data_IF_315339621666
#
_entry.id   IF_315339621666
#
_cell.length_a   1.000
_cell.length_b   1.000
_cell.length_c   1.000
_cell.angle_alpha   90.00
_cell.angle_beta   90.00
_cell.angle_gamma   90.00
#
_symmetry.space_group_name_H-M   'P 1'
#
loop_
_entity.id
_entity.type
_entity.pdbx_description
1 polymer ?
#
# COMPACT_ATOMS: atom_id res chain seq x y z
N UNK A 1 20.53 5.00 -29.33
CA UNK A 1 18.94 5.02 -28.73
C UNK A 1 18.06 4.57 -29.73
N UNK A 2 17.67 3.62 -29.59
CA UNK A 2 16.74 3.03 -30.63
C UNK A 2 15.77 1.51 -29.80
N UNK A 3 13.99 3.14 -29.77
CA UNK A 3 13.42 2.69 -28.90
C UNK A 3 11.90 1.56 -30.67
N UNK A 4 12.38 0.26 -30.42
CA UNK A 4 11.45 -0.86 -31.31
C UNK A 4 10.57 -1.19 -30.43
N UNK A 5 9.34 -0.04 -30.93
CA UNK A 5 7.86 -0.62 -30.81
C UNK A 5 7.38 -1.55 -32.16
N UNK A 6 7.10 -2.56 -32.27
CA UNK A 6 6.61 -2.98 -33.34
C UNK A 6 4.75 -3.99 -32.93
N UNK A 7 3.92 -2.56 -33.49
CA UNK A 7 2.59 -3.28 -33.32
C UNK A 7 2.23 -3.95 -34.80
N UNK A 8 2.09 -4.96 -34.99
CA UNK A 8 1.45 -5.20 -36.47
C UNK A 8 0.45 -6.13 -36.07
N UNK A 9 -0.94 -5.81 -36.47
CA UNK A 9 -2.24 -6.52 -36.24
C UNK A 9 -2.00 -6.72 -37.78
N UNK A 10 -2.06 -8.34 -38.31
CA UNK A 10 -3.26 -8.89 -39.37
C UNK A 10 -2.31 -10.35 -38.90
N UNK A 11 -3.44 -11.61 -39.03
CA UNK A 11 -2.87 -12.56 -39.69
C UNK A 11 -3.94 -13.88 -38.50
N UNK A 12 -4.93 -14.48 -38.95
CA UNK A 12 -5.51 -15.29 -38.55
C UNK A 12 -4.68 -16.59 -39.47
N UNK A 13 -4.26 -17.32 -38.33
CA UNK A 13 -3.86 -18.43 -38.08
C UNK A 13 -3.78 -19.43 -36.50
N UNK A 14 -3.92 -20.40 -36.53
CA UNK A 14 -3.84 -21.47 -35.16
C UNK A 14 -2.05 -21.69 -35.27
N UNK A 15 -1.62 -20.96 -34.05
CA UNK A 15 -0.16 -21.16 -33.62
C UNK A 15 -0.19 -21.40 -32.02
N UNK A 16 0.20 -22.32 -31.53
CA UNK A 16 0.35 -22.68 -30.38
C UNK A 16 0.36 -22.00 -29.20
N UNK A 17 -0.16 -22.12 -28.05
CA UNK A 17 0.19 -21.57 -26.88
C UNK A 17 1.34 -20.88 -27.17
N UNK A 18 1.17 -19.52 -26.48
CA UNK A 18 2.34 -19.03 -26.52
C UNK A 18 3.47 -19.45 -24.98
N UNK A 19 4.49 -19.43 -25.72
CA UNK A 19 5.43 -20.27 -24.55
C UNK A 19 4.78 -19.27 -23.12
N UNK A 20 5.08 -19.84 -21.98
CA UNK A 20 4.72 -18.89 -20.55
C UNK A 20 5.92 -17.65 -20.33
N UNK A 21 5.92 -16.71 -20.07
CA UNK A 21 6.78 -15.67 -20.06
C UNK A 21 7.57 -16.13 -19.58
N UNK A 22 9.20 -15.95 -19.92
CA UNK A 22 10.26 -16.32 -18.95
C UNK A 22 10.44 -15.46 -17.93
N UNK A 23 9.79 -16.25 -16.58
CA UNK A 23 10.40 -15.31 -15.38
C UNK A 23 11.73 -15.00 -15.12
N UNK A 24 11.64 -13.95 -15.01
CA UNK A 24 13.03 -12.82 -14.74
C UNK A 24 13.75 -14.30 -13.61
N UNK A 25 15.07 -14.86 -13.40
CA UNK A 25 15.55 -15.82 -12.78
C UNK A 25 15.70 -15.08 -11.25
N UNK A 26 14.84 -15.38 -9.86
CA UNK A 26 15.08 -15.32 -8.87
C UNK A 26 16.33 -14.13 -8.20
N UNK A 27 16.38 -13.66 -7.45
CA UNK A 27 17.46 -12.80 -6.68
C UNK A 27 18.38 -13.72 -6.28
N UNK A 28 19.81 -14.18 -6.41
CA UNK A 28 20.94 -15.05 -6.18
C UNK A 28 20.93 -14.32 -4.49
N UNK A 29 21.21 -13.26 -4.38
CA UNK A 29 21.49 -12.74 -3.23
C UNK A 29 20.60 -13.51 -1.69
N UNK A 30 19.53 -13.94 -2.02
CA UNK A 30 18.39 -14.60 -1.52
C UNK A 30 19.01 -16.06 -1.13
N UNK A 31 20.04 -16.48 -1.47
CA UNK A 31 20.67 -18.11 -1.44
C UNK A 31 21.99 -17.37 -0.54
N UNK A 32 22.64 -16.46 -0.91
CA UNK A 32 23.96 -16.00 -0.12
C UNK A 32 23.49 -15.23 1.01
N UNK A 33 22.43 -14.43 1.29
CA UNK A 33 21.89 -13.89 2.53
C UNK A 33 20.59 -13.94 2.14
N UNK A 34 20.02 -15.13 3.34
CA UNK A 34 18.45 -15.05 2.93
C UNK A 34 17.86 -14.26 4.20
N UNK A 35 16.63 -14.01 3.95
CA UNK A 35 16.07 -13.33 4.91
C UNK A 35 15.46 -14.07 6.02
N UNK A 36 15.83 -13.93 7.30
CA UNK A 36 15.09 -14.12 8.61
C UNK A 36 13.09 -14.61 8.24
N UNK A 37 13.38 -15.33 9.30
CA UNK A 37 12.09 -15.83 9.13
C UNK A 37 10.78 -14.97 9.56
N UNK A 38 11.15 -13.72 10.26
CA UNK A 38 10.29 -12.90 10.81
C UNK A 38 11.31 -11.53 10.70
N UNK A 39 10.31 -10.37 10.85
CA UNK A 39 11.43 -8.97 10.92
C UNK A 39 10.74 -8.02 11.17
N UNK A 40 11.22 -6.92 12.57
CA UNK A 40 10.26 -5.89 12.98
C UNK A 40 11.53 -4.94 12.46
N UNK A 41 10.94 -4.36 11.61
CA UNK A 41 11.54 -2.59 11.40
C UNK A 41 11.24 -1.21 11.62
N UNK A 42 11.87 -0.61 12.04
CA UNK A 42 11.43 0.81 12.42
C UNK A 42 10.76 1.50 11.69
N UNK A 43 9.11 1.97 11.72
CA UNK A 43 8.44 2.20 11.15
C UNK A 43 8.11 4.02 11.19
N UNK A 44 8.30 4.91 10.02
CA UNK A 44 7.87 6.06 10.31
C UNK A 44 6.66 6.54 9.58
N UNK A 45 5.83 6.96 10.05
CA UNK A 45 4.55 7.41 9.12
C UNK A 45 4.30 8.68 8.71
N UNK A 46 3.37 8.87 7.73
CA UNK A 46 3.26 10.19 7.12
C UNK A 46 1.68 9.98 6.67
N UNK A 47 1.12 11.19 7.16
CA UNK A 47 -0.31 11.10 6.51
C UNK A 47 -1.40 11.38 7.84
N UNK A 48 -2.34 11.76 7.75
CA UNK A 48 -3.32 11.82 8.83
C UNK A 48 -3.59 10.70 9.81
N UNK A 49 -3.51 9.73 8.99
CA UNK A 49 -3.69 8.51 9.79
C UNK A 49 -2.78 8.21 10.92
N UNK A 50 -1.40 8.37 10.68
CA UNK A 50 -0.15 8.55 11.86
C UNK A 50 -0.30 9.34 12.71
N UNK A 51 -1.43 10.42 12.70
CA UNK A 51 -1.80 11.34 14.08
C UNK A 51 -1.41 10.56 15.32
N UNK A 52 -1.68 10.76 16.65
CA UNK A 52 -1.25 10.16 17.80
C UNK A 52 -2.70 10.08 18.22
N UNK A 53 -3.68 11.37 17.87
CA UNK A 53 -4.61 11.44 18.56
C UNK A 53 -5.93 10.71 17.32
N UNK A 54 -5.25 9.67 16.52
CA UNK A 54 -6.16 9.28 15.38
C UNK A 54 -7.31 8.48 15.87
N UNK A 55 -6.99 7.64 17.13
CA UNK A 55 -8.28 6.64 17.77
C UNK A 55 -9.50 7.34 18.18
N UNK A 56 -9.00 8.61 18.86
CA UNK A 56 -10.14 9.72 19.52
C UNK A 56 -10.75 10.30 18.17
N UNK A 57 -10.28 10.57 17.27
CA UNK A 57 -10.85 11.43 16.25
C UNK A 57 -11.60 10.68 15.06
N UNK A 58 -11.56 9.53 14.94
CA UNK A 58 -12.20 8.73 14.25
C UNK A 58 -14.03 8.86 14.46
N UNK A 59 -14.22 8.60 13.44
CA UNK A 59 -16.13 8.21 13.52
C UNK A 59 -15.77 6.94 13.12
N UNK A 60 -16.81 5.72 13.79
CA UNK A 60 -17.15 5.04 13.43
C UNK A 60 -18.27 5.09 12.44
N UNK A 61 -18.02 3.34 11.55
CA UNK A 61 -18.68 3.45 9.95
C UNK A 61 -20.26 3.39 10.25
N UNK A 62 -20.57 2.75 11.49
CA UNK A 62 -22.03 2.36 11.60
C UNK A 62 -22.39 4.04 12.35
N UNK A 63 -21.55 4.36 13.20
CA UNK A 63 -22.11 5.90 13.41
C UNK A 63 -22.18 6.70 12.02
N UNK A 64 -21.18 6.90 11.29
CA UNK A 64 -21.07 7.96 10.33
C UNK A 64 -21.86 7.74 9.09
N UNK A 65 -22.22 6.21 8.72
CA UNK A 65 -23.30 6.05 8.32
C UNK A 65 -24.95 6.26 8.41
N UNK A 66 -24.94 6.08 9.85
CA UNK A 66 -26.66 6.79 10.71
C UNK A 66 -26.38 8.13 10.31
N UNK A 67 -25.16 9.07 10.79
CA UNK A 67 -25.33 10.62 10.48
C UNK A 67 -25.89 10.88 9.42
N UNK A 68 -24.69 10.63 7.78
CA UNK A 68 -25.27 10.92 6.57
C UNK A 68 -26.23 10.66 5.79
N UNK A 69 -27.22 9.51 6.47
CA UNK A 69 -28.25 9.54 5.84
C UNK A 69 -28.13 7.79 5.13
N UNK A 70 -29.32 7.63 4.34
CA UNK A 70 -29.54 6.50 3.62
C UNK A 70 -28.87 6.87 2.35
N UNK A 71 -27.30 5.99 1.77
CA UNK A 71 -26.66 6.03 0.85
C UNK A 71 -27.40 5.47 -0.66
N UNK A 72 -27.24 6.43 -1.38
CA UNK A 72 -27.86 6.30 -2.79
C UNK A 72 -26.96 4.71 -3.63
N UNK A 73 -27.56 3.36 -4.09
CA UNK A 73 -27.55 2.83 -4.94
C UNK A 73 -25.61 2.66 -5.29
N UNK A 74 -25.42 4.15 -5.67
CA UNK A 74 -24.07 4.48 -6.29
C UNK A 74 -23.12 4.71 -5.41
N UNK A 75 -23.44 5.47 -4.47
CA UNK A 75 -22.68 5.25 -3.30
C UNK A 75 -21.89 4.04 -2.32
N UNK A 76 -23.40 3.50 -2.15
CA UNK A 76 -23.37 2.00 -1.27
C UNK A 76 -21.86 1.20 -2.23
N UNK A 77 -21.92 1.35 -3.60
CA UNK A 77 -20.86 0.53 -4.00
C UNK A 77 -19.50 1.41 -4.22
N UNK A 78 -19.15 2.37 -3.58
CA UNK A 78 -17.85 2.90 -3.57
C UNK A 78 -16.84 1.85 -2.74
N UNK A 79 -15.30 2.01 -3.28
CA UNK A 79 -14.60 1.37 -2.75
C UNK A 79 -14.19 2.07 -1.36
N UNK A 80 -14.47 3.03 -0.79
CA UNK A 80 -13.64 3.47 0.05
C UNK A 80 -15.08 3.74 1.37
N UNK A 81 -16.48 2.51 1.35
CA UNK A 81 -17.32 2.28 1.61
C UNK A 81 -17.02 1.04 2.13
N UNK A 82 -16.61 0.14 1.28
CA UNK A 82 -16.52 -1.23 1.81
C UNK A 82 -15.00 -0.96 2.35
N UNK A 83 -13.83 -0.53 2.36
CA UNK A 83 -13.17 -0.05 3.09
C UNK A 83 -12.91 0.46 4.59
N UNK A 84 -13.90 1.23 4.89
CA UNK A 84 -14.24 1.74 6.40
C UNK A 84 -14.96 0.66 6.61
N UNK A 85 -15.86 0.32 6.22
CA UNK A 85 -16.41 -1.21 6.64
C UNK A 85 -15.58 -2.14 7.04
N UNK A 86 -14.57 -2.57 6.49
CA UNK A 86 -13.16 -3.81 6.17
C UNK A 86 -12.59 -3.08 7.82
N UNK A 87 -12.23 -1.68 7.85
CA UNK A 87 -11.17 -1.47 8.84
C UNK A 87 -12.19 -1.75 10.17
N UNK A 88 -13.38 -1.13 10.39
CA UNK A 88 -14.31 -1.30 11.52
C UNK A 88 -14.17 -2.87 12.30
N UNK A 89 -14.41 -4.02 11.60
CA UNK A 89 -14.91 -5.27 11.33
C UNK A 89 -13.52 -5.50 12.43
N UNK A 90 -11.92 -5.33 11.51
CA UNK A 90 -10.65 -5.89 11.87
C UNK A 90 -10.36 -5.54 13.33
N UNK A 91 -10.83 -3.87 13.48
CA UNK A 91 -10.26 -3.23 14.83
C UNK A 91 -10.83 -3.48 15.94
N UNK A 92 -12.02 -4.45 15.84
CA UNK A 92 -12.76 -5.20 17.26
C UNK A 92 -11.77 -6.24 17.58
N UNK A 93 -10.47 -6.65 16.62
CA UNK A 93 -9.48 -7.59 17.23
C UNK A 93 -8.36 -6.67 17.96
N UNK A 94 -8.02 -6.59 19.02
CA UNK A 94 -7.30 -5.64 19.99
C UNK A 94 -6.06 -5.64 19.67
N UNK A 95 -5.33 -6.59 18.41
CA UNK A 95 -3.71 -6.52 18.49
C UNK A 95 -3.34 -6.44 17.62
N UNK A 96 -3.79 -6.26 16.40
CA UNK A 96 -2.64 -5.65 15.19
C UNK A 96 -3.26 -4.69 14.05
N UNK A 97 -4.33 -4.25 14.00
CA UNK A 97 -4.49 -3.04 12.84
C UNK A 97 -5.07 -1.99 13.70
N UNK A 98 -4.64 -0.45 14.05
CA UNK A 98 -5.33 0.44 14.28
C UNK A 98 -6.45 0.84 13.12
N UNK A 99 -7.16 1.60 13.69
CA UNK A 99 -8.56 2.26 12.52
C UNK A 99 -8.21 3.23 11.83
N UNK A 100 -6.90 2.41 11.18
CA UNK A 100 -5.91 3.47 9.99
C UNK A 100 -6.14 2.47 8.92
N UNK A 101 -5.48 2.94 7.59
CA UNK A 101 -5.24 2.13 6.38
C UNK A 101 -4.14 2.69 5.86
N UNK A 102 -3.76 1.68 4.93
CA UNK A 102 -2.25 2.79 4.16
C UNK A 102 -1.29 1.23 3.51
N UNK A 103 -0.49 2.22 2.67
CA UNK A 103 0.66 1.05 2.10
C UNK A 103 1.89 1.39 3.20
N UNK A 104 2.84 0.10 3.12
CA UNK A 104 4.41 0.30 3.13
C UNK A 104 4.51 0.38 2.05
N UNK A 105 5.75 1.08 2.36
CA UNK A 105 6.94 1.91 1.16
C UNK A 105 8.49 1.37 2.02
N UNK A 106 8.78 0.38 0.89
CA UNK A 106 10.00 0.01 1.30
C UNK A 106 11.18 1.15 0.55
N UNK A 107 11.62 1.71 1.35
CA UNK A 107 12.77 2.37 0.53
C UNK A 107 14.06 1.74 0.26
N UNK A 108 14.87 1.86 -0.88
CA UNK A 108 16.12 0.70 -1.54
C UNK A 108 17.17 1.92 -2.17
N UNK A 109 16.36 3.18 -2.07
CA UNK A 109 17.28 4.16 -2.32
C UNK A 109 17.91 5.37 -1.36
N UNK A 110 19.07 5.34 -1.23
CA UNK A 110 19.56 6.29 0.23
C UNK A 110 20.46 7.28 -0.11
N UNK A 111 20.91 7.67 -1.28
CA UNK A 111 21.88 8.97 -1.60
C UNK A 111 20.90 9.73 -1.40
N UNK A 112 21.72 11.48 -1.05
CA UNK A 112 21.50 12.70 -0.18
C UNK A 112 20.20 13.16 -1.02
N UNK A 113 20.23 12.98 -2.45
CA UNK A 113 18.95 13.48 -2.80
C UNK A 113 17.57 12.31 -3.06
N UNK A 114 17.84 11.49 -2.80
CA UNK A 114 16.78 10.83 -2.36
C UNK A 114 15.89 10.98 -1.13
N UNK A 115 17.04 10.72 -0.35
CA UNK A 115 16.42 11.21 1.39
C UNK A 115 15.99 12.56 1.64
N UNK A 116 16.51 13.53 1.05
CA UNK A 116 15.94 14.89 0.60
C UNK A 116 14.70 15.03 0.09
N UNK A 117 14.29 14.38 -1.05
CA UNK A 117 13.12 14.36 -1.30
C UNK A 117 12.12 13.35 -1.32
N UNK A 118 12.74 12.38 -0.16
CA UNK A 118 11.64 11.21 0.12
C UNK A 118 10.56 11.54 1.16
N UNK A 119 10.27 12.74 2.02
CA UNK A 119 9.03 13.35 2.31
C UNK A 119 8.18 13.64 1.41
N UNK A 120 8.58 14.66 0.16
CA UNK A 120 7.71 15.37 -0.13
C UNK A 120 7.10 14.54 -1.44
N UNK A 121 8.05 13.12 -1.57
CA UNK A 121 7.36 12.03 -2.56
C UNK A 121 6.35 11.45 -2.05
N UNK A 122 6.50 10.57 -0.51
CA UNK A 122 5.42 10.39 0.19
C UNK A 122 4.24 11.57 -0.11
N UNK A 123 4.41 12.68 1.33
CA UNK A 123 3.23 13.91 0.78
C UNK A 123 2.28 13.93 -0.41
N UNK A 124 3.58 13.79 -1.88
CA UNK A 124 2.62 13.39 -2.99
C UNK A 124 1.58 12.27 -3.27
N UNK A 125 2.22 10.84 -2.64
CA UNK A 125 1.66 9.80 -2.96
C UNK A 125 0.17 9.99 -2.05
N UNK A 126 -0.04 10.73 -0.35
CA UNK A 126 -0.68 10.86 0.51
C UNK A 126 -1.77 11.73 -0.40
N UNK A 127 -1.43 13.26 -1.41
CA UNK A 127 -2.54 13.32 -1.91
C UNK A 127 -3.02 13.01 -3.26
N UNK A 128 -2.09 12.27 -3.55
CA UNK A 128 -3.01 11.14 -5.17
C UNK A 128 -4.06 10.53 -4.33
N UNK A 129 -3.83 9.86 -3.06
CA UNK A 129 -4.75 9.10 -2.74
C UNK A 129 -6.23 9.75 -2.16
N UNK A 130 -5.83 10.87 -1.19
CA UNK A 130 -6.98 11.42 -1.45
C UNK A 130 -8.15 12.41 -2.07
N UNK A 131 -7.22 12.84 -3.56
CA UNK A 131 -7.68 12.76 -4.68
C UNK A 131 -8.56 11.62 -5.11
N UNK A 132 -8.07 10.47 -5.01
CA UNK A 132 -8.91 9.57 -5.67
C UNK A 132 -10.08 8.93 -4.42
N UNK A 133 -10.06 9.16 -3.32
CA UNK A 133 -11.09 8.98 -2.35
C UNK A 133 -12.37 10.50 -2.44
N UNK A 134 -12.15 11.51 -3.55
CA UNK A 134 -13.06 12.37 -4.13
C UNK A 134 -14.03 12.33 -4.58
N UNK A 135 -14.13 11.04 -5.38
CA UNK A 135 -14.69 10.15 -5.50
C UNK A 135 -16.28 9.81 -5.08
N UNK A 136 -15.52 9.50 -3.81
CA UNK A 136 -16.85 8.48 -2.90
C UNK A 136 -17.79 9.63 -2.41
N UNK A 137 -18.68 8.99 -1.79
CA UNK A 137 -19.65 10.46 -0.87
C UNK A 137 -18.75 11.09 0.19
N UNK A 138 -18.63 12.41 0.10
CA UNK A 138 -18.11 12.89 0.75
C UNK A 138 -17.80 12.97 2.13
N UNK A 139 -18.27 12.88 3.41
CA UNK A 139 -18.43 12.27 4.52
C UNK A 139 -17.46 11.00 4.28
N UNK A 140 -17.53 10.24 3.66
CA UNK A 140 -17.29 8.40 3.82
C UNK A 140 -15.38 9.06 3.33
N UNK A 141 -15.54 9.73 2.03
CA UNK A 141 -14.22 10.21 1.40
C UNK A 141 -13.35 10.92 2.36
N UNK A 142 -13.77 11.18 3.40
CA UNK A 142 -13.24 12.53 4.02
C UNK A 142 -12.85 11.00 5.21
N UNK A 143 -13.28 10.99 5.92
CA UNK A 143 -13.21 9.81 7.50
C UNK A 143 -12.20 8.68 6.70
N UNK A 144 -12.30 8.05 5.48
CA UNK A 144 -11.09 7.25 4.84
C UNK A 144 -10.10 8.24 4.87
N UNK A 145 -9.38 9.19 4.13
CA UNK A 145 -8.69 10.15 3.62
C UNK A 145 -8.26 10.57 5.16
N UNK A 146 -9.02 10.17 6.55
CA UNK A 146 -8.31 10.95 7.59
C UNK A 146 -7.92 9.57 8.44
N UNK A 147 -8.08 8.68 7.75
CA UNK A 147 -7.36 6.82 8.66
C UNK A 147 -6.28 6.61 7.59
N UNK A 148 -6.13 7.61 6.96
CA UNK A 148 -5.09 7.29 5.79
C UNK A 148 -3.64 7.51 6.00
N UNK A 149 -2.77 6.72 5.91
CA UNK A 149 -1.19 6.70 6.31
C UNK A 149 -0.37 5.81 5.28
N UNK A 150 0.78 6.39 5.18
CA UNK A 150 1.71 5.87 4.65
C UNK A 150 3.20 4.84 5.57
N UNK A 151 3.34 3.85 5.96
CA UNK A 151 4.24 3.65 6.57
C UNK A 151 5.55 3.72 5.67
N UNK A 152 6.64 4.61 6.38
CA UNK A 152 7.83 4.11 5.78
C UNK A 152 8.82 3.00 6.51
N UNK A 153 9.39 2.34 5.38
CA UNK A 153 10.57 1.36 6.18
C UNK A 153 11.52 1.56 5.79
N UNK A 154 12.56 1.98 6.51
CA UNK A 154 14.00 2.34 5.95
C UNK A 154 15.03 1.46 7.04
N UNK A 155 15.89 0.79 5.93
CA UNK A 155 16.82 -0.44 6.37
C UNK A 155 17.98 -0.45 5.99
N UNK A 156 18.63 0.60 5.32
CA UNK A 156 20.06 1.55 4.60
C UNK A 156 20.69 -0.12 4.37
N UNK A 157 21.03 -0.94 5.83
CA UNK A 157 22.03 -2.27 5.63
C UNK A 157 21.58 -3.56 4.97
N UNK A 158 19.83 -3.57 4.97
CA UNK A 158 19.10 -4.69 4.43
C UNK A 158 18.41 -4.25 2.92
N UNK A 159 18.01 -3.01 3.19
CA UNK A 159 17.08 -2.15 1.32
C UNK A 159 17.79 -1.75 0.61
N UNK A 160 18.86 -1.16 1.19
CA UNK A 160 19.97 -0.88 -0.09
C UNK A 160 19.95 -1.51 -1.26
N UNK A 161 19.44 -0.81 -2.37
CA UNK A 161 19.20 -1.79 -3.80
C UNK A 161 18.79 -3.21 -3.85
N UNK A 162 18.05 -3.14 -2.58
CA UNK A 162 17.56 -4.72 -2.90
C UNK A 162 16.10 -4.73 -4.39
N UNK A 163 16.15 -6.09 -4.81
CA UNK A 163 15.06 -6.20 -5.47
C UNK A 163 14.14 -6.59 -5.39
N UNK A 164 13.21 -6.30 -5.99
CA UNK A 164 11.73 -6.60 -5.84
C UNK A 164 12.11 -8.20 -5.11
N UNK A 165 12.09 -8.74 -5.24
CA UNK A 165 12.05 -10.49 -4.46
C UNK A 165 12.64 -10.31 -3.71
N UNK A 166 13.80 -9.71 -3.09
CA UNK A 166 14.41 -9.27 -1.80
C UNK A 166 13.26 -8.53 -0.81
N UNK A 167 12.56 -7.43 -1.74
CA UNK A 167 11.42 -6.50 -0.86
C UNK A 167 10.28 -7.46 -0.42
N UNK A 168 9.99 -8.47 -1.60
CA UNK A 168 8.68 -9.34 -1.20
C UNK A 168 9.02 -10.18 -0.20
N UNK A 169 10.53 -10.72 0.27
CA UNK A 169 10.40 -11.57 1.16
C UNK A 169 10.99 -10.95 2.49
N UNK A 170 11.08 -10.01 2.34
CA UNK A 170 11.58 -9.04 3.84
C UNK A 170 9.90 -8.68 3.82
N UNK A 171 9.03 -8.42 3.29
CA UNK A 171 7.71 -7.77 3.51
C UNK A 171 6.87 -9.24 4.09
N UNK A 172 6.99 -10.38 3.57
CA UNK A 172 6.42 -11.33 4.40
C UNK A 172 7.17 -12.21 5.62
N UNK A 173 8.51 -11.73 5.81
CA UNK A 173 9.05 -11.78 7.06
C UNK A 173 8.19 -10.80 7.72
N UNK A 174 8.02 -9.66 7.54
CA UNK A 174 7.88 -8.61 8.51
C UNK A 174 6.14 -9.21 8.79
N UNK A 175 5.50 -9.36 7.88
CA UNK A 175 3.96 -9.93 8.23
C UNK A 175 3.96 -11.24 8.96
N UNK A 176 4.67 -11.70 9.53
CA UNK A 176 5.07 -13.18 9.79
C UNK A 176 5.49 -12.82 11.50
N UNK A 177 6.27 -11.48 11.85
CA UNK A 177 7.08 -10.96 12.66
C UNK A 177 5.63 -9.65 13.30
N UNK A 178 4.70 -10.01 12.75
CA UNK A 178 3.69 -9.10 13.64
C UNK A 178 2.18 -10.02 13.97
N UNK A 179 2.42 -11.58 13.29
CA UNK A 179 1.32 -12.14 13.73
C UNK A 179 0.29 -12.63 12.38
N UNK A 180 0.52 -11.93 11.51
CA UNK A 180 0.14 -12.40 9.75
C UNK A 180 0.39 -13.81 9.00
#
# INVERSE_FOLDING_TARGET
>A
MEWHVSLLSTGRGKAGTPAPPRLSPRDPTLKTRPVPPKRHFGIRSIGSGAASDIRSTIEPFDKLKERVGPFSRSDECGSAMYLLKSIDRRSHRLDVDGPTWGYFIFVTSYSAVAMQNLESAAEKVVEVVRRSLTQSHPAIGAEATKRFKLDLIQDPETLQDASDDRIREEFNAMLKGHGL
#
